data_IF_423144005431
#
_entry.id   IF_423144005431
#
_cell.length_a   1.000
_cell.length_b   1.000
_cell.length_c   1.000
_cell.angle_alpha   90.00
_cell.angle_beta   90.00
_cell.angle_gamma   90.00
#
_symmetry.space_group_name_H-M   'P 1'
#
loop_
_entity.id
_entity.type
_entity.pdbx_description
1 polymer ?
#
# COMPACT_ATOMS: atom_id res chain seq x y z
N UNK A 1 28.31 -7.85 27.07
CA UNK A 1 27.12 -7.96 25.98
C UNK A 1 27.17 -7.99 24.70
N UNK A 2 27.79 -9.05 24.49
CA UNK A 2 28.53 -9.82 23.18
C UNK A 2 28.96 -11.29 22.70
N UNK A 3 27.47 -12.32 23.66
CA UNK A 3 27.19 -13.45 23.15
C UNK A 3 25.91 -13.99 22.55
N UNK A 4 24.88 -13.05 22.34
CA UNK A 4 23.91 -13.75 21.67
C UNK A 4 23.83 -13.34 20.05
N UNK A 5 24.94 -12.83 19.23
CA UNK A 5 24.74 -12.38 18.18
C UNK A 5 25.15 -13.81 17.37
N UNK A 6 26.39 -14.46 17.77
CA UNK A 6 26.71 -16.28 17.16
C UNK A 6 25.96 -16.82 17.08
N UNK A 7 24.57 -17.17 17.86
CA UNK A 7 23.32 -18.45 17.76
C UNK A 7 22.34 -17.67 16.61
N UNK A 8 22.67 -16.69 16.97
CA UNK A 8 21.42 -15.84 15.83
C UNK A 8 22.02 -15.69 14.08
N UNK A 9 23.08 -15.62 13.97
CA UNK A 9 23.84 -16.29 12.75
C UNK A 9 23.75 -17.55 12.09
N UNK A 10 24.05 -18.54 13.38
CA UNK A 10 23.92 -20.23 13.00
C UNK A 10 22.65 -20.38 12.72
N UNK A 11 21.55 -20.04 13.40
CA UNK A 11 20.18 -20.27 12.85
C UNK A 11 19.36 -19.83 11.86
N UNK A 12 19.77 -18.89 11.65
CA UNK A 12 19.42 -18.19 10.28
C UNK A 12 20.19 -18.34 8.77
N UNK A 13 21.73 -19.08 9.45
CA UNK A 13 22.59 -19.39 8.03
C UNK A 13 21.85 -20.80 7.39
N UNK A 14 21.07 -21.70 8.15
CA UNK A 14 20.96 -22.62 7.27
C UNK A 14 19.44 -22.81 6.94
N UNK A 15 19.15 -21.25 6.61
CA UNK A 15 17.54 -21.84 6.07
C UNK A 15 17.30 -20.66 5.06
N UNK A 16 18.02 -19.94 4.85
CA UNK A 16 18.03 -18.32 3.58
C UNK A 16 19.83 -18.49 3.06
N UNK A 17 19.50 -18.46 1.68
CA UNK A 17 21.01 -17.77 0.95
C UNK A 17 21.13 -16.69 1.22
N UNK A 18 22.17 -16.04 1.96
CA UNK A 18 22.41 -14.43 2.01
C UNK A 18 23.28 -14.09 0.45
N UNK A 19 22.34 -13.26 0.06
CA UNK A 19 23.41 -12.72 -1.11
C UNK A 19 23.29 -11.13 -0.95
N UNK A 20 25.13 -11.25 -0.62
CA UNK A 20 25.53 -9.72 -0.87
C UNK A 20 25.32 -8.92 0.71
N UNK A 21 25.96 -10.02 1.64
CA UNK A 21 26.20 -9.37 3.15
C UNK A 21 25.16 -8.38 3.65
N UNK A 22 23.95 -8.69 3.35
CA UNK A 22 22.52 -7.76 4.12
C UNK A 22 21.38 -7.91 3.41
N UNK A 23 21.15 -8.57 2.36
CA UNK A 23 19.64 -9.16 1.03
C UNK A 23 19.52 -10.76 1.33
N UNK A 24 18.51 -11.11 1.50
CA UNK A 24 17.95 -12.50 1.34
C UNK A 24 17.04 -12.68 0.80
N UNK A 25 16.66 -13.87 0.24
CA UNK A 25 15.16 -13.91 -0.85
C UNK A 25 14.34 -14.74 -0.10
N UNK A 26 13.55 -14.64 0.48
CA UNK A 26 12.57 -15.14 1.35
C UNK A 26 11.56 -16.26 -0.17
N UNK A 27 11.67 -17.49 0.70
CA UNK A 27 10.59 -18.43 -0.25
C UNK A 27 9.34 -17.56 -1.28
N UNK A 28 9.03 -16.84 -0.53
CA UNK A 28 8.02 -16.37 -1.40
C UNK A 28 8.10 -15.09 -2.63
N UNK A 29 9.78 -14.99 -2.71
CA UNK A 29 10.26 -14.47 -3.78
C UNK A 29 9.62 -12.93 -4.42
N UNK A 30 8.37 -12.38 -3.58
CA UNK A 30 7.69 -11.16 -3.65
C UNK A 30 8.36 -9.79 -3.70
N UNK A 31 9.70 -9.85 -2.72
CA UNK A 31 10.27 -8.87 -2.21
C UNK A 31 11.48 -9.26 -2.33
N UNK A 32 12.48 -7.95 -2.32
CA UNK A 32 14.02 -8.31 -1.74
C UNK A 32 13.71 -8.13 -0.04
N UNK A 33 14.29 -8.84 0.97
CA UNK A 33 14.47 -8.34 2.29
C UNK A 33 15.64 -7.77 2.60
N UNK A 34 15.24 -7.00 3.62
CA UNK A 34 16.84 -6.55 3.84
C UNK A 34 16.88 -6.73 5.55
N UNK A 35 17.96 -7.23 5.47
CA UNK A 35 18.10 -7.34 6.66
C UNK A 35 18.95 -6.00 7.69
N UNK A 36 18.76 -5.61 8.66
CA UNK A 36 19.02 -4.53 9.04
C UNK A 36 20.38 -4.69 9.99
N UNK A 37 20.81 -5.89 10.21
CA UNK A 37 21.59 -6.19 11.42
C UNK A 37 23.11 -6.06 10.41
N UNK A 38 22.83 -6.20 9.24
CA UNK A 38 24.20 -6.00 8.15
C UNK A 38 24.07 -3.82 7.47
N UNK A 39 25.33 -3.28 7.87
CA UNK A 39 25.07 -1.83 7.05
C UNK A 39 24.52 -1.71 5.47
N UNK A 40 24.62 -2.64 4.97
CA UNK A 40 24.01 -3.01 3.61
C UNK A 40 22.60 -3.05 3.52
N UNK A 41 22.11 -3.84 4.42
CA UNK A 41 20.67 -4.18 4.15
C UNK A 41 20.23 -2.66 4.98
N UNK A 42 20.66 -2.70 6.43
CA UNK A 42 20.20 -1.25 6.88
C UNK A 42 20.30 0.09 5.99
N UNK A 43 21.22 -0.11 5.27
CA UNK A 43 20.89 1.40 3.93
C UNK A 43 20.07 1.50 3.09
N UNK A 44 20.14 -0.10 2.16
CA UNK A 44 18.98 -0.30 1.64
C UNK A 44 17.66 -0.53 2.57
N UNK A 45 17.20 -0.64 3.16
CA UNK A 45 16.07 -0.36 3.99
C UNK A 45 16.02 0.95 4.01
N UNK A 46 16.40 2.00 4.64
CA UNK A 46 16.20 3.39 4.48
C UNK A 46 16.07 4.11 3.42
N UNK A 47 16.78 3.77 2.60
CA UNK A 47 16.80 4.00 0.83
C UNK A 47 14.90 3.80 0.32
N UNK A 48 14.65 2.37 0.46
CA UNK A 48 13.46 1.80 0.03
C UNK A 48 12.51 2.78 1.10
N UNK A 49 12.65 3.13 2.21
CA UNK A 49 11.25 3.71 2.99
C UNK A 49 11.35 5.32 2.45
N UNK A 50 12.18 5.90 2.15
CA UNK A 50 12.48 7.17 1.43
C UNK A 50 12.21 7.05 0.09
N UNK A 51 12.24 6.13 -0.45
CA UNK A 51 11.33 5.88 -1.79
C UNK A 51 10.02 6.02 -2.15
N UNK A 52 9.35 5.07 -1.33
CA UNK A 52 8.27 4.61 -1.03
C UNK A 52 7.57 5.81 -0.46
N UNK A 53 7.90 6.37 0.64
CA UNK A 53 7.04 7.75 1.48
C UNK A 53 5.95 9.06 0.21
N UNK A 54 7.03 9.19 -0.42
CA UNK A 54 6.50 10.44 -1.33
C UNK A 54 5.56 10.22 -2.16
N UNK A 55 5.25 8.81 -2.80
CA UNK A 55 4.16 8.30 -3.13
C UNK A 55 3.09 8.30 -2.45
N UNK A 56 3.62 7.55 -1.46
CA UNK A 56 2.22 7.43 -0.62
C UNK A 56 2.10 8.85 0.05
N UNK A 57 2.55 9.59 0.39
CA UNK A 57 1.60 11.20 0.53
C UNK A 57 0.79 12.03 -0.42
N UNK A 58 2.22 11.77 -2.02
CA UNK A 58 1.56 12.13 -3.04
C UNK A 58 -0.11 11.50 -3.17
N UNK A 59 -0.22 9.95 -3.45
CA UNK A 59 -1.71 9.37 -3.32
C UNK A 59 -2.84 10.24 -2.07
N UNK A 60 -2.17 10.24 -0.76
CA UNK A 60 -3.41 10.79 -0.26
C UNK A 60 -3.37 12.35 -0.36
N UNK A 61 -2.27 12.88 -0.44
CA UNK A 61 -2.78 14.52 -1.11
C UNK A 61 -4.02 14.69 -2.14
N UNK A 62 -3.37 13.63 -3.09
CA UNK A 62 -4.40 14.32 -4.46
C UNK A 62 -6.04 13.39 -4.29
N UNK A 63 -5.99 12.13 -3.33
CA UNK A 63 -7.38 12.15 -3.10
C UNK A 63 -8.01 12.99 -1.93
N UNK A 64 -7.78 14.18 -1.19
CA UNK A 64 -8.17 14.58 -0.60
C UNK A 64 -8.56 16.00 -1.49
N UNK A 65 -7.89 16.34 -2.57
CA UNK A 65 -7.62 17.01 -3.58
C UNK A 65 -8.92 16.76 -4.48
N UNK A 66 -9.05 15.43 -4.64
CA UNK A 66 -10.20 15.03 -5.09
C UNK A 66 -11.85 15.11 -4.66
N UNK A 67 -11.28 14.41 -3.29
CA UNK A 67 -12.53 14.34 -2.76
C UNK A 67 -13.39 16.17 -2.80
N UNK A 68 -12.43 17.36 -2.48
CA UNK A 68 -12.80 18.74 -2.30
C UNK A 68 -13.19 19.09 -3.60
N UNK A 69 -12.57 18.70 -4.51
CA UNK A 69 -13.12 19.61 -5.99
C UNK A 69 -13.98 18.74 -6.30
N UNK A 70 -14.63 17.77 -6.29
CA UNK A 70 -15.75 16.90 -6.10
C UNK A 70 -16.95 17.74 -5.36
N UNK A 71 -16.84 17.80 -3.91
CA UNK A 71 -17.31 18.60 -3.19
C UNK A 71 -17.95 20.21 -3.62
N UNK A 72 -16.97 20.85 -4.14
CA UNK A 72 -17.33 22.24 -5.18
C UNK A 72 -18.00 22.18 -5.90
N UNK A 73 -17.48 21.00 -7.09
CA UNK A 73 -18.29 21.02 -8.23
C UNK A 73 -19.56 20.88 -7.84
N UNK A 74 -19.88 19.78 -7.14
CA UNK A 74 -21.11 19.03 -7.12
C UNK A 74 -21.83 20.32 -6.26
N UNK A 75 -21.74 21.77 -5.83
CA UNK A 75 -22.28 22.79 -5.42
C UNK A 75 -22.68 23.73 -5.98
N UNK A 76 -21.68 23.31 -7.14
CA UNK A 76 -22.10 24.52 -8.07
C UNK A 76 -22.83 24.37 -9.21
N UNK A 77 -23.05 23.23 -9.57
CA UNK A 77 -24.00 21.94 -10.32
C UNK A 77 -25.81 22.42 -9.65
N UNK A 78 -25.56 21.86 -8.16
CA UNK A 78 -26.67 22.43 -7.52
C UNK A 78 -27.43 24.06 -7.51
N UNK A 79 -26.68 24.59 -7.97
CA UNK A 79 -27.11 26.11 -8.17
C UNK A 79 -27.50 26.32 -9.62
N UNK A 80 -26.67 26.10 -10.32
CA UNK A 80 -26.70 25.71 -11.88
C UNK A 80 -28.12 25.38 -12.50
N UNK A 81 -28.76 24.02 -12.15
CA UNK A 81 -29.29 23.40 -12.86
C UNK A 81 -30.96 23.54 -11.83
N UNK A 82 -30.75 23.62 -10.64
CA UNK A 82 -31.62 23.31 -9.88
C UNK A 82 -32.37 22.36 -8.89
N UNK A 83 -31.29 21.29 -9.38
CA UNK A 83 -31.42 19.27 -9.31
C UNK A 83 -31.81 19.64 -7.28
N UNK A 84 -32.38 18.48 -7.03
CA UNK A 84 -32.73 18.09 -5.59
C UNK A 84 -31.56 18.19 -5.09
N UNK A 85 -31.06 19.08 -3.72
CA UNK A 85 -30.67 18.81 -3.33
C UNK A 85 -30.07 17.51 -2.21
N UNK A 86 -31.19 16.62 -2.29
CA UNK A 86 -30.93 15.71 -1.52
C UNK A 86 -30.34 14.70 -2.17
N UNK A 87 -31.28 14.25 -3.52
CA UNK A 87 -30.36 13.20 -4.14
C UNK A 87 -28.91 13.48 -4.53
N UNK A 88 -28.76 14.70 -5.08
CA UNK A 88 -27.42 14.98 -5.22
C UNK A 88 -26.36 14.87 -4.28
N UNK A 89 -26.98 15.11 -3.28
CA UNK A 89 -25.77 15.22 -1.64
C UNK A 89 -25.62 13.68 -1.40
N UNK A 90 -26.21 12.53 -1.33
CA UNK A 90 -26.31 11.31 -1.43
C UNK A 90 -25.55 10.92 -2.44
N UNK A 91 -25.65 10.83 -3.52
CA UNK A 91 -24.60 10.69 -3.93
C UNK A 91 -23.04 10.63 -4.27
N UNK A 92 -23.12 11.87 -3.80
CA UNK A 92 -21.64 12.55 -3.63
C UNK A 92 -21.20 12.17 -2.55
N UNK A 93 -22.19 12.01 -1.50
CA UNK A 93 -21.19 11.54 -0.27
C UNK A 93 -20.60 9.93 -0.66
N UNK A 94 -21.71 9.33 -1.33
CA UNK A 94 -21.70 7.56 -1.50
C UNK A 94 -20.04 7.58 -2.02
N UNK A 95 -20.03 8.14 -3.06
CA UNK A 95 -18.68 8.09 -3.87
C UNK A 95 -17.27 8.78 -3.23
N UNK A 96 -17.76 9.50 -2.42
CA UNK A 96 -16.64 10.69 -1.22
C UNK A 96 -16.34 9.24 -0.20
N UNK A 97 -17.13 8.61 0.10
CA UNK A 97 -17.28 7.49 1.27
C UNK A 97 -16.07 6.21 0.44
N UNK A 98 -17.04 5.93 -0.55
CA UNK A 98 -15.88 4.97 -1.13
C UNK A 98 -14.59 4.86 -1.34
N UNK A 99 -14.31 6.10 -1.94
CA UNK A 99 -12.97 6.59 -2.18
C UNK A 99 -12.50 7.07 -1.39
N UNK A 100 -12.41 7.24 -0.21
CA UNK A 100 -11.89 7.31 1.38
C UNK A 100 -11.68 5.93 1.89
N UNK A 101 -12.76 4.88 1.60
CA UNK A 101 -12.28 3.64 2.52
C UNK A 101 -11.68 2.82 1.46
N UNK A 102 -11.43 3.34 0.24
CA UNK A 102 -10.42 2.52 -0.65
C UNK A 102 -8.61 3.40 -0.31
N UNK A 103 -9.08 4.30 0.11
CA UNK A 103 -7.72 5.26 0.58
C UNK A 103 -6.99 4.86 1.81
N UNK A 104 -7.98 4.83 2.95
CA UNK A 104 -8.12 4.04 3.96
C UNK A 104 -7.61 2.79 4.09
N UNK A 105 -8.05 2.03 3.43
CA UNK A 105 -7.54 0.38 3.04
C UNK A 105 -6.00 0.38 2.83
N UNK A 106 -5.52 1.36 1.44
CA UNK A 106 -4.29 1.23 1.23
C UNK A 106 -3.28 1.67 1.96
N UNK A 107 -4.02 2.52 2.66
CA UNK A 107 -2.83 3.29 3.61
C UNK A 107 -2.78 1.93 4.59
N UNK A 108 -3.74 1.26 4.80
CA UNK A 108 -3.12 0.46 6.30
C UNK A 108 -2.48 -0.66 5.89
N UNK A 109 -2.55 -1.12 4.25
CA UNK A 109 -1.83 -2.41 4.20
C UNK A 109 -0.54 -1.85 3.94
N UNK A 110 -0.26 -0.51 3.28
CA UNK A 110 1.24 -0.30 3.52
C UNK A 110 1.91 0.02 4.38
N UNK A 111 0.88 1.07 5.46
CA UNK A 111 1.63 1.68 6.54
C UNK A 111 2.15 0.56 7.76
N UNK A 112 1.30 -0.91 7.42
CA UNK A 112 1.89 -1.84 7.76
C UNK A 112 3.48 -2.55 7.53
N UNK A 113 3.40 -2.63 6.86
CA UNK A 113 4.91 -2.94 5.90
C UNK A 113 5.65 -1.60 6.46
N UNK A 114 5.50 -0.58 5.91
CA UNK A 114 6.67 0.51 6.94
C UNK A 114 6.54 0.36 8.08
N UNK A 115 5.80 0.26 8.76
CA UNK A 115 6.21 -0.10 10.41
C UNK A 115 6.66 -1.43 10.93
N UNK A 116 6.33 -2.63 9.95
CA UNK A 116 7.58 -3.68 10.71
C UNK A 116 8.71 -3.14 10.11
N UNK A 117 9.00 -2.26 9.05
CA UNK A 117 10.46 -2.16 8.30
C UNK A 117 10.95 -1.49 9.23
N UNK A 118 10.36 -0.27 9.97
CA UNK A 118 10.79 0.73 10.63
C UNK A 118 11.13 0.10 11.94
N UNK A 119 10.26 -0.60 12.72
CA UNK A 119 10.75 -1.09 14.26
C UNK A 119 12.06 -2.97 13.82
N UNK A 120 11.97 -2.80 13.01
CA UNK A 120 13.17 -4.07 12.33
C UNK A 120 14.69 -3.50 12.59
N UNK A 121 14.58 -1.83 12.65
CA UNK A 121 15.89 -1.30 12.62
C UNK A 121 15.97 -1.19 14.39
N UNK A 122 15.31 -1.25 15.12
CA UNK A 122 15.26 -1.26 16.07
C UNK A 122 15.64 -2.64 16.78
N UNK A 123 14.26 -3.41 16.50
CA UNK A 123 14.42 -4.86 16.82
C UNK A 123 14.62 -5.43 15.75
N UNK A 124 16.17 -6.54 15.27
CA UNK A 124 15.40 -6.88 14.08
C UNK A 124 15.24 -8.33 14.34
N UNK A 125 15.01 -8.63 15.68
CA UNK A 125 14.30 -9.95 15.90
C UNK A 125 12.77 -10.12 15.32
N UNK A 126 11.84 -8.75 15.66
CA UNK A 126 11.05 -9.15 14.95
C UNK A 126 10.70 -9.34 13.38
N UNK A 127 11.86 -9.73 12.55
CA UNK A 127 11.97 -10.43 11.30
C UNK A 127 11.86 -11.68 11.44
N UNK A 128 10.66 -12.00 11.30
CA UNK A 128 10.40 -13.35 11.34
C UNK A 128 9.73 -14.07 10.25
N UNK A 129 9.84 -15.20 9.72
CA UNK A 129 8.92 -15.70 8.56
C UNK A 129 7.20 -16.16 9.03
N UNK A 130 6.75 -15.78 10.29
CA UNK A 130 5.16 -14.98 10.12
C UNK A 130 5.10 -13.59 10.29
N UNK A 131 5.76 -13.06 10.59
CA UNK A 131 6.13 -11.34 10.18
C UNK A 131 6.11 -11.07 8.54
N UNK A 132 6.89 -12.05 8.38
CA UNK A 132 7.07 -12.06 6.32
C UNK A 132 5.78 -12.41 5.54
N UNK A 133 4.96 -13.49 6.03
CA UNK A 133 3.77 -13.72 5.76
C UNK A 133 2.50 -12.98 5.39
N UNK A 134 2.71 -12.35 6.74
CA UNK A 134 2.00 -11.10 7.15
C UNK A 134 2.00 -10.06 6.08
N UNK A 135 3.23 -9.32 5.86
CA UNK A 135 3.94 -8.42 5.25
C UNK A 135 3.44 -9.39 3.64
N UNK A 136 3.78 -9.82 3.58
CA UNK A 136 3.48 -10.80 1.79
C UNK A 136 1.74 -10.38 1.67
N UNK A 137 0.80 -10.72 2.95
CA UNK A 137 -1.03 -10.71 2.78
C UNK A 137 -1.16 -9.17 2.48
N UNK A 138 -0.36 -8.07 3.17
CA UNK A 138 -0.43 -6.81 3.30
C UNK A 138 -0.10 -6.38 1.85
N UNK A 139 0.98 -6.86 1.34
CA UNK A 139 1.56 -6.21 -0.02
C UNK A 139 0.60 -6.72 -1.21
N UNK A 140 0.18 -8.27 -0.97
CA UNK A 140 -0.32 -8.47 -2.26
C UNK A 140 -1.85 -7.76 -2.58
N UNK A 141 -2.54 -7.71 -1.20
CA UNK A 141 -3.88 -7.20 -1.09
C UNK A 141 -3.65 -5.60 -1.73
N UNK A 142 -2.59 -4.84 -1.37
CA UNK A 142 -2.08 -3.77 -2.08
C UNK A 142 -1.86 -3.32 -3.61
N UNK A 143 -2.06 -4.97 -4.23
CA UNK A 143 -2.06 -4.37 -5.45
C UNK A 143 -3.62 -4.39 -5.83
N UNK A 144 -4.26 -5.47 -5.56
CA UNK A 144 -5.92 -5.78 -5.97
C UNK A 144 -6.69 -4.03 -4.76
N UNK A 145 -6.10 -3.64 -3.85
CA UNK A 145 -6.67 -2.33 -3.89
C UNK A 145 -6.42 -1.32 -4.81
N UNK A 146 -5.34 -1.15 -5.12
CA UNK A 146 -4.64 -0.14 -5.81
C UNK A 146 -5.02 -0.22 -7.74
N UNK A 147 -5.34 -1.56 -8.02
CA UNK A 147 -6.45 -1.92 -9.13
C UNK A 147 -7.32 -1.30 -8.99
N UNK A 148 -8.45 -1.89 -7.97
CA UNK A 148 -9.14 -1.60 -7.60
C UNK A 148 -10.21 0.59 -7.56
N UNK A 149 -9.09 0.67 -7.08
CA UNK A 149 -8.75 2.44 -6.88
C UNK A 149 -8.83 3.16 -8.39
N UNK A 150 -8.16 2.31 -9.11
CA UNK A 150 -8.06 2.59 -10.76
C UNK A 150 -9.01 2.95 -11.60
N UNK A 151 -9.23 1.53 -11.40
CA UNK A 151 -10.85 1.39 -11.99
C UNK A 151 -12.16 2.04 -11.31
N UNK A 152 -12.44 2.48 -9.85
CA UNK A 152 -13.13 3.32 -9.43
C UNK A 152 -12.90 5.21 -10.17
N UNK A 153 -11.64 5.42 -9.78
CA UNK A 153 -11.60 6.98 -10.90
C UNK A 153 -11.63 6.88 -12.46
N UNK A 154 -11.36 5.32 -12.70
CA UNK A 154 -11.92 5.89 -14.23
C UNK A 154 -12.42 4.76 -15.08
N UNK A 155 -14.04 4.98 -14.94
CA UNK A 155 -15.41 4.68 -15.30
C UNK A 155 -14.96 3.43 -16.74
N UNK A 156 -14.29 4.61 -17.61
CA UNK A 156 -14.03 4.01 -19.08
C UNK A 156 -13.33 2.71 -19.00
N UNK A 157 -12.41 2.59 -17.91
CA UNK A 157 -11.80 1.41 -17.73
C UNK A 157 -12.56 0.36 -17.50
N UNK A 158 -13.23 0.55 -16.35
CA UNK A 158 -14.58 -0.38 -16.00
C UNK A 158 -15.12 -0.72 -17.08
N UNK A 159 -15.52 0.03 -17.95
CA UNK A 159 -17.01 -0.23 -19.35
C UNK A 159 -15.36 -0.98 -20.60
N UNK A 160 -14.28 -0.72 -20.50
CA UNK A 160 -13.36 -1.20 -21.05
C UNK A 160 -13.28 -2.76 -20.94
N UNK A 161 -13.00 -3.08 -19.30
CA UNK A 161 -12.79 -4.26 -19.11
C UNK A 161 -13.81 -5.22 -18.82
N UNK A 162 -15.27 -4.85 -18.70
CA UNK A 162 -16.35 -5.63 -18.51
C UNK A 162 -16.84 -5.98 -20.21
N UNK A 163 -16.23 -4.78 -21.37
CA UNK A 163 -16.42 -5.53 -22.62
C UNK A 163 -15.20 -6.62 -23.21
N UNK A 164 -14.11 -6.50 -22.49
CA UNK A 164 -13.56 -7.84 -22.99
C UNK A 164 -13.45 -8.50 -22.16
N UNK A 165 -14.48 -9.03 -21.11
CA UNK A 165 -14.92 -10.64 -20.10
C UNK A 165 -16.19 -10.59 -20.85
N UNK A 166 -16.75 -9.73 -21.66
CA UNK A 166 -17.95 -9.89 -22.42
C UNK A 166 -19.32 -9.82 -21.79
N UNK A 167 -19.40 -9.14 -20.64
CA UNK A 167 -20.12 -8.20 -19.65
C UNK A 167 -20.75 -7.33 -20.77
N UNK A 168 -22.26 -7.14 -20.03
CA UNK A 168 -22.83 -6.20 -20.49
C UNK A 168 -22.65 -4.77 -20.20
N UNK A 169 -22.17 -3.70 -21.03
CA UNK A 169 -21.51 -2.59 -20.89
C UNK A 169 -22.76 -1.50 -20.97
N UNK A 170 -23.85 -1.48 -19.69
CA UNK A 170 -24.74 -0.08 -19.61
C UNK A 170 -23.88 1.28 -19.49
#
# INVERSE_FOLDING_TARGET
MSDNSANYEEIYSNSHPYVFDGFGIFPTASYCFFYPVGLAGLVGSIVAVILLLPPYNLVVFCYIAICVYRRSQSRKAKLELGLDPIKVKREVNSTIIKSLSLIAASLFTSGIYVAIMIASWFNPSILTPATDFIQVIFLGSQMIINATLLLNIQPNLLKGLKSLYGMKTD
#
